data_IF_706210774768
#
_entry.id   IF_706210774768
#
_cell.length_a   1.000
_cell.length_b   1.000
_cell.length_c   1.000
_cell.angle_alpha   90.00
_cell.angle_beta   90.00
_cell.angle_gamma   90.00
#
_symmetry.space_group_name_H-M   'P 1'
#
loop_
_entity.id
_entity.type
_entity.pdbx_description
1 polymer ?
#
# COMPACT_ATOMS: atom_id res chain seq x y z
N UNK A 1 9.96 -25.74 6.70
CA UNK A 1 9.65 -25.80 5.29
C UNK A 1 9.86 -26.89 4.71
N UNK A 2 10.87 -27.55 4.11
CA UNK A 2 11.11 -28.71 3.67
C UNK A 2 10.20 -30.10 4.55
N UNK A 3 11.02 -30.04 5.46
CA UNK A 3 9.94 -30.74 7.11
C UNK A 3 8.32 -30.77 6.92
N UNK A 4 7.78 -29.44 5.89
CA UNK A 4 6.67 -29.35 5.71
C UNK A 4 6.29 -29.79 4.58
N UNK A 5 6.85 -30.42 4.28
CA UNK A 5 6.56 -30.39 2.03
C UNK A 5 6.55 -29.72 1.42
N UNK A 6 7.05 -28.72 1.71
CA UNK A 6 7.25 -27.36 0.53
C UNK A 6 8.51 -27.17 0.33
N UNK A 7 8.72 -27.70 -0.64
CA UNK A 7 9.74 -28.17 -1.60
C UNK A 7 10.46 -26.59 -2.46
N UNK A 8 9.69 -25.45 -3.06
CA UNK A 8 9.63 -24.63 -3.38
C UNK A 8 8.92 -23.26 -2.81
N UNK A 9 9.34 -23.01 -1.43
CA UNK A 9 8.86 -21.52 -0.81
C UNK A 9 9.00 -20.38 -1.40
N UNK A 10 8.15 -19.83 -2.30
CA UNK A 10 8.18 -18.54 -2.81
C UNK A 10 7.98 -17.34 -1.51
N UNK A 11 8.81 -16.91 -1.39
CA UNK A 11 9.03 -15.40 0.21
C UNK A 11 9.46 -14.63 -0.88
N UNK A 12 8.35 -13.58 -0.32
CA UNK A 12 8.40 -12.03 -0.40
C UNK A 12 8.79 -11.13 0.25
N UNK A 13 9.94 -10.63 0.52
CA UNK A 13 9.99 -9.77 1.38
C UNK A 13 9.71 -8.52 0.99
N UNK A 14 8.32 -7.65 1.91
CA UNK A 14 8.30 -6.35 2.00
C UNK A 14 9.05 -5.52 2.78
N UNK A 15 9.47 -4.32 1.94
CA UNK A 15 9.47 -2.47 3.12
C UNK A 15 8.72 -3.10 4.05
N UNK A 16 9.44 -2.16 5.26
CA UNK A 16 8.97 -1.88 6.09
C UNK A 16 7.61 -0.44 5.66
N UNK A 17 7.02 -0.45 6.47
CA UNK A 17 6.00 0.94 6.56
C UNK A 17 6.40 1.81 7.88
N UNK A 18 7.03 2.99 7.82
CA UNK A 18 6.48 3.44 9.16
C UNK A 18 5.68 3.82 9.76
N UNK A 19 4.55 2.73 10.65
CA UNK A 19 3.38 2.59 10.47
C UNK A 19 2.97 2.28 11.97
N UNK A 20 2.39 2.46 12.87
CA UNK A 20 2.40 1.28 14.14
C UNK A 20 3.48 1.67 14.70
N UNK A 21 3.81 0.24 15.07
CA UNK A 21 5.05 0.00 16.14
C UNK A 21 6.40 0.51 15.27
N UNK A 22 6.49 -0.05 13.63
CA UNK A 22 7.67 0.47 13.47
C UNK A 22 8.15 2.04 13.10
N UNK A 23 6.91 2.58 13.79
CA UNK A 23 7.11 4.14 13.51
C UNK A 23 7.74 4.81 15.18
N UNK A 24 7.01 3.82 15.82
CA UNK A 24 7.04 3.70 17.58
C UNK A 24 8.83 3.30 17.78
N UNK A 25 9.52 2.41 17.35
CA UNK A 25 10.79 1.92 17.30
C UNK A 25 11.74 2.61 16.63
N UNK A 26 11.26 3.05 15.60
CA UNK A 26 12.45 3.31 14.77
C UNK A 26 12.34 5.12 14.61
N UNK A 27 11.02 5.64 13.79
CA UNK A 27 10.79 6.57 13.29
C UNK A 27 9.90 7.12 12.72
N UNK A 28 9.14 8.12 12.94
CA UNK A 28 7.37 8.63 11.81
C UNK A 28 8.60 9.00 10.63
N UNK A 29 7.50 9.19 9.26
CA UNK A 29 7.61 9.72 8.33
C UNK A 29 7.99 11.09 8.47
N UNK A 30 8.51 11.80 7.76
CA UNK A 30 8.82 13.08 7.85
C UNK A 30 8.11 13.96 6.74
N UNK A 31 7.78 15.32 7.26
CA UNK A 31 6.54 16.44 6.43
C UNK A 31 6.80 15.87 4.63
N UNK A 32 8.48 15.59 4.06
CA UNK A 32 9.18 15.51 3.00
C UNK A 32 8.37 14.36 2.38
N UNK A 33 8.32 13.37 2.98
CA UNK A 33 8.05 11.72 2.62
C UNK A 33 6.56 11.39 2.17
N UNK A 34 6.48 12.34 1.36
CA UNK A 34 4.78 11.99 0.55
C UNK A 34 4.81 11.94 -0.69
N UNK A 35 3.67 11.24 -1.83
CA UNK A 35 4.34 11.53 -3.02
C UNK A 35 3.74 12.34 -3.90
N UNK A 36 4.19 13.71 -4.80
CA UNK A 36 3.92 14.49 -5.46
C UNK A 36 3.76 14.02 -7.20
N UNK A 37 2.98 14.78 -8.00
CA UNK A 37 2.73 14.33 -9.06
C UNK A 37 4.17 14.36 -9.59
N UNK A 38 5.66 15.04 -9.71
CA UNK A 38 6.67 14.79 -9.85
C UNK A 38 7.27 13.27 -9.80
N UNK A 39 6.95 12.70 -8.76
CA UNK A 39 7.04 11.30 -8.63
C UNK A 39 6.73 10.39 -9.52
N UNK A 40 5.79 10.52 -10.22
CA UNK A 40 5.06 9.54 -11.45
C UNK A 40 5.67 10.09 -12.42
N UNK A 41 6.43 11.50 -13.01
CA UNK A 41 6.81 11.41 -14.29
C UNK A 41 7.69 10.66 -14.89
N UNK A 42 8.42 10.06 -14.48
CA UNK A 42 9.57 8.85 -14.49
C UNK A 42 8.69 7.28 -14.39
N UNK A 43 7.59 7.26 -13.96
CA UNK A 43 7.07 5.67 -12.97
C UNK A 43 5.74 5.35 -13.44
N UNK A 44 5.37 4.57 -13.87
CA UNK A 44 3.57 4.62 -14.38
C UNK A 44 3.08 4.06 -13.47
N UNK A 45 1.93 5.45 -12.46
CA UNK A 45 1.30 5.12 -11.32
C UNK A 45 0.61 3.61 -11.94
N UNK A 46 0.44 2.79 -12.34
CA UNK A 46 -0.33 1.62 -12.35
C UNK A 46 0.36 0.51 -11.77
N UNK A 47 2.02 0.64 -11.53
CA UNK A 47 2.70 -0.32 -11.06
C UNK A 47 2.32 -0.40 -9.56
N UNK A 48 1.82 0.76 -9.12
CA UNK A 48 1.24 0.54 -7.97
C UNK A 48 0.25 -0.26 -7.57
N UNK A 49 0.32 -0.86 -6.19
CA UNK A 49 -0.83 -2.21 -6.44
C UNK A 49 -2.31 -1.49 -5.88
N UNK A 50 -2.74 0.06 -5.63
CA UNK A 50 -3.67 0.30 -5.32
C UNK A 50 -4.36 0.70 -6.49
N UNK A 51 -3.44 0.97 -7.81
CA UNK A 51 -4.50 0.87 -9.32
C UNK A 51 -4.95 -0.12 -9.85
N UNK A 52 -4.92 -1.46 -9.01
CA UNK A 52 -5.78 -2.56 -9.18
C UNK A 52 -6.67 -3.41 -8.20
N UNK A 53 -6.31 -2.84 -7.12
CA UNK A 53 -6.82 -3.41 -6.10
C UNK A 53 -7.86 -2.64 -4.87
N UNK A 54 -8.22 -3.20 -4.15
CA UNK A 54 -8.96 -2.39 -2.93
C UNK A 54 -8.71 -3.45 -1.97
N UNK A 55 -8.99 -2.76 -1.07
CA UNK A 55 -9.53 -3.51 0.90
C UNK A 55 -11.28 -3.74 0.78
N UNK A 56 -11.82 -4.36 0.76
CA UNK A 56 -12.96 -4.38 1.46
C UNK A 56 -13.19 -5.54 2.78
N UNK A 57 -13.95 -4.74 3.58
CA UNK A 57 -13.90 -4.76 4.93
C UNK A 57 -15.45 -4.97 5.58
N UNK A 58 -15.74 -5.14 6.02
CA UNK A 58 -16.85 -5.01 7.35
C UNK A 58 -17.57 -3.55 7.23
N UNK A 59 -16.67 -2.61 6.99
CA UNK A 59 -17.12 -1.28 7.84
C UNK A 59 -17.04 -0.35 6.09
N UNK A 60 -16.72 -0.92 4.91
CA UNK A 60 -16.34 -0.39 3.97
C UNK A 60 -15.31 -0.75 3.12
N UNK A 61 -15.14 0.08 1.86
CA UNK A 61 -13.85 -0.43 0.88
C UNK A 61 -12.96 0.35 0.96
N UNK A 62 -11.71 0.36 0.74
CA UNK A 62 -10.90 1.10 1.17
C UNK A 62 -9.67 1.15 0.22
N UNK A 63 -9.17 2.25 -0.02
CA UNK A 63 -7.97 2.57 -1.50
C UNK A 63 -6.47 0.89 -0.85
N UNK A 64 -6.68 0.98 0.04
CA UNK A 64 -4.78 -0.19 0.53
C UNK A 64 -5.82 -0.39 2.14
N UNK A 65 -4.97 -2.18 2.23
CA UNK A 65 -5.09 -2.64 3.60
C UNK A 65 -4.55 -2.13 4.94
N UNK A 66 -3.20 -1.31 4.30
CA UNK A 66 -1.95 -0.91 5.45
C UNK A 66 -3.01 0.59 6.31
N UNK A 67 -4.06 1.00 5.03
CA UNK A 67 -4.98 2.32 5.68
C UNK A 67 -6.31 2.12 6.03
N UNK A 68 -6.75 0.84 6.60
CA UNK A 68 -8.07 0.59 7.05
C UNK A 68 -8.34 1.44 8.11
N UNK A 69 -7.73 1.72 9.24
CA UNK A 69 -7.51 2.67 10.25
C UNK A 69 -7.73 4.41 9.63
N UNK A 70 -7.83 4.48 8.55
CA UNK A 70 -7.66 5.53 8.27
C UNK A 70 -9.22 5.92 7.55
N UNK A 71 -9.64 6.83 8.00
CA UNK A 71 -11.01 7.28 7.27
C UNK A 71 -11.07 8.27 6.01
N UNK A 72 -10.11 9.11 6.11
CA UNK A 72 -9.59 9.21 4.53
C UNK A 72 -9.56 8.36 3.21
N UNK A 73 -8.91 7.33 3.93
CA UNK A 73 -8.38 6.16 3.04
C UNK A 73 -9.80 5.53 2.55
N UNK A 74 -11.00 5.47 3.25
CA UNK A 74 -12.16 4.83 2.66
C UNK A 74 -12.88 5.68 1.43
N UNK A 75 -12.99 4.53 0.43
CA UNK A 75 -13.30 5.15 -0.95
C UNK A 75 -14.71 5.09 -1.21
N UNK A 76 -15.51 4.22 -0.01
CA UNK A 76 -16.75 3.83 -0.69
C UNK A 76 -17.39 2.67 0.51
N UNK A 77 -18.50 2.12 0.31
CA UNK A 77 -19.22 1.19 0.93
C UNK A 77 -19.05 -0.25 -0.11
N UNK A 78 -19.66 0.05 -1.25
CA UNK A 78 -19.09 -0.80 -2.43
C UNK A 78 -17.83 -0.87 -3.55
N UNK A 79 -17.51 -1.61 -4.45
CA UNK A 79 -16.41 -1.81 -5.32
C UNK A 79 -16.51 -0.62 -6.27
N UNK A 80 -18.06 -0.56 -6.23
CA UNK A 80 -18.48 -0.17 -7.84
C UNK A 80 -18.46 1.13 -7.51
N UNK A 81 -17.87 2.03 -6.39
CA UNK A 81 -17.90 3.51 -5.76
C UNK A 81 -16.20 3.78 -5.72
N UNK A 82 -15.77 2.64 -6.08
CA UNK A 82 -14.35 2.87 -5.86
C UNK A 82 -13.67 2.54 -7.53
N UNK A 83 -14.32 2.92 -8.08
CA UNK A 83 -13.77 2.82 -9.37
C UNK A 83 -13.66 4.08 -9.88
N UNK A 84 -12.13 4.77 -9.14
CA UNK A 84 -11.88 6.31 -9.15
C UNK A 84 -10.84 5.85 -8.37
N UNK A 85 -9.76 7.34 -9.12
CA UNK A 85 -8.97 7.61 -8.78
C UNK A 85 -8.33 7.81 -7.02
N UNK A 86 -7.45 7.60 -6.36
CA UNK A 86 -7.41 7.99 -5.26
C UNK A 86 -6.28 8.54 -4.93
N UNK A 87 -5.98 9.98 -4.63
CA UNK A 87 -4.76 10.68 -4.33
C UNK A 87 -4.08 10.73 -4.00
N UNK A 88 -3.59 9.35 -3.82
CA UNK A 88 -2.21 8.81 -2.79
C UNK A 88 -1.51 9.99 -1.98
N UNK A 89 -2.58 10.33 -1.27
CA UNK A 89 -2.46 11.73 0.12
C UNK A 89 -1.56 10.78 1.36
N UNK A 90 -1.55 10.10 1.56
CA UNK A 90 -1.18 9.25 3.06
C UNK A 90 0.74 9.44 2.91
N UNK A 91 1.22 9.08 3.60
CA UNK A 91 3.00 8.79 3.94
C UNK A 91 3.19 7.66 3.24
N UNK A 92 2.60 6.46 3.73
CA UNK A 92 2.43 5.02 3.63
C UNK A 92 2.79 4.90 1.89
N UNK A 93 1.90 5.45 1.45
CA UNK A 93 2.17 6.03 -0.58
C UNK A 93 3.68 6.47 -0.75
N UNK A 94 4.60 7.11 -0.18
CA UNK A 94 5.86 7.26 -0.29
C UNK A 94 6.50 5.66 -0.46
N UNK A 95 6.54 5.10 0.88
CA UNK A 95 7.27 3.72 0.78
C UNK A 95 6.95 2.92 -0.36
N UNK A 96 5.78 2.70 -0.80
CA UNK A 96 5.38 2.46 -2.58
C UNK A 96 5.90 3.07 -3.17
N UNK A 97 6.48 4.00 -3.47
CA UNK A 97 6.53 4.92 -4.68
C UNK A 97 8.00 4.42 -4.54
N UNK A 98 9.03 4.60 -3.32
CA UNK A 98 10.51 4.76 -3.96
C UNK A 98 10.66 3.18 -3.63
N UNK A 99 10.32 2.24 -2.89
CA UNK A 99 11.02 0.90 -2.71
C UNK A 99 10.15 0.21 -4.31
N UNK A 100 9.07 0.50 -4.99
CA UNK A 100 8.33 -0.18 -5.97
C UNK A 100 7.56 -1.73 -5.50
N UNK A 101 7.28 -1.14 -3.78
CA UNK A 101 6.48 -2.54 -3.50
C UNK A 101 5.24 -2.45 -4.18
N UNK A 102 4.48 -3.54 -4.47
CA UNK A 102 3.64 -4.08 -4.79
C UNK A 102 3.05 -5.63 -4.54
N UNK A 103 1.88 -5.41 -4.07
CA UNK A 103 1.81 -7.13 -3.69
C UNK A 103 0.87 -8.13 -4.78
N UNK A 104 1.45 -7.63 -6.11
CA UNK A 104 1.26 -8.57 -7.05
C UNK A 104 2.44 -9.99 -7.24
N UNK A 105 1.73 -11.13 -7.34
CA UNK A 105 2.87 -11.95 -8.05
C UNK A 105 3.21 -11.84 -9.51
N UNK A 106 4.28 -12.09 -9.38
CA UNK A 106 5.35 -12.47 -10.86
C UNK A 106 4.94 -13.66 -10.89
#
# INVERSE_FOLDING_TARGET
MRSLNVLNPRIKILPGFLLGRLAENLRNYSDNEHVTEKCFENYNITNLQCSTSRMATQTGVYVCPILVDKVEAKMGDTIEETLRPFPLSHSACYTCRVTGMTCKSE
#
